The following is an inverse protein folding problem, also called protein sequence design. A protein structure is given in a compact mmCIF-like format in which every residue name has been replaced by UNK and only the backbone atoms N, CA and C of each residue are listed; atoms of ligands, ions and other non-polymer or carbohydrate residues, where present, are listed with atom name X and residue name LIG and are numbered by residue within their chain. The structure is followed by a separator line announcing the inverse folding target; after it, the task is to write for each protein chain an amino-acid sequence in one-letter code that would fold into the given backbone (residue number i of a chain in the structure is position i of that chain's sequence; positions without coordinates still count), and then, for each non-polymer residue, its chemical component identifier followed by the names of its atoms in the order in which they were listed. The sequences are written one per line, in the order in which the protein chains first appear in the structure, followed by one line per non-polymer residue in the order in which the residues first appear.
data_IF_203326437490
#
_entry.id   IF_203326437490
#
_cell.length_a   1.000
_cell.length_b   1.000
_cell.length_c   1.000
_cell.angle_alpha   90.00
_cell.angle_beta   90.00
_cell.angle_gamma   90.00
#
_symmetry.space_group_name_H-M   'P 1'
#
loop_
_entity.id
_entity.type
_entity.pdbx_description
1 polymer ?
#
# COMPACT_ATOMS: atom_id res chain seq x y z
N UNK A 1 27.21 74.02 28.07
CA UNK A 1 26.09 73.87 27.53
C UNK A 1 26.27 72.53 26.68
N UNK A 2 25.86 71.07 27.64
CA UNK A 2 25.51 69.45 26.96
C UNK A 2 24.52 69.15 25.46
N UNK A 3 24.58 69.43 24.44
CA UNK A 3 24.00 69.09 23.18
C UNK A 3 23.70 67.12 23.72
N UNK A 4 22.03 67.27 24.12
CA UNK A 4 22.22 65.76 23.94
C UNK A 4 21.67 65.38 22.64
N UNK A 5 22.24 64.31 22.12
CA UNK A 5 22.25 63.78 20.76
C UNK A 5 20.84 62.66 20.97
N UNK A 6 20.31 63.15 19.79
CA UNK A 6 19.08 62.81 19.94
C UNK A 6 18.68 61.56 18.24
N UNK A 7 19.83 60.56 18.36
CA UNK A 7 19.73 60.08 17.55
C UNK A 7 18.92 58.55 17.88
N UNK A 8 18.55 58.52 18.70
CA UNK A 8 17.20 57.45 19.38
C UNK A 8 15.78 57.87 19.36
N UNK A 9 15.61 59.13 18.66
CA UNK A 9 13.92 59.34 19.23
C UNK A 9 13.18 58.69 18.03
N UNK A 10 12.98 57.46 17.19
CA UNK A 10 12.40 57.32 16.58
C UNK A 10 11.96 56.08 16.78
N UNK A 11 10.87 55.50 17.32
CA UNK A 11 10.44 54.31 17.89
C UNK A 11 10.15 53.15 16.45
N UNK A 12 10.82 52.94 16.16
CA UNK A 12 10.77 52.08 14.30
C UNK A 12 11.53 50.83 14.47
N UNK A 13 12.75 50.85 15.70
CA UNK A 13 13.25 49.42 16.28
C UNK A 13 12.44 47.98 16.75
N UNK A 14 11.53 48.09 16.43
CA UNK A 14 10.58 47.07 16.87
C UNK A 14 10.21 46.42 15.51
N UNK A 15 10.10 47.32 14.49
CA UNK A 15 8.84 46.97 13.49
C UNK A 15 9.83 45.60 12.25
N UNK A 16 11.19 45.69 12.39
CA UNK A 16 12.06 44.41 11.87
C UNK A 16 11.64 43.50 12.22
N UNK A 17 12.38 42.70 13.50
CA UNK A 17 11.81 41.99 14.14
C UNK A 17 10.33 41.22 13.90
N UNK A 18 9.39 42.45 13.96
CA UNK A 18 8.07 41.67 13.76
C UNK A 18 7.70 41.01 12.56
N UNK A 19 8.24 42.09 11.39
CA UNK A 19 7.98 41.51 10.39
C UNK A 19 9.03 40.43 9.69
N UNK A 20 9.72 39.99 10.58
CA UNK A 20 10.90 38.88 10.57
C UNK A 20 10.01 38.01 10.80
N UNK A 21 9.30 38.04 12.11
CA UNK A 21 8.49 37.06 12.63
C UNK A 21 7.26 36.75 11.95
N UNK A 22 6.81 37.29 11.56
CA UNK A 22 5.51 37.59 10.60
C UNK A 22 5.68 36.75 9.39
N UNK A 23 6.80 36.95 8.45
CA UNK A 23 7.50 36.45 7.74
C UNK A 23 7.80 34.93 7.42
N UNK A 24 8.57 34.67 8.80
CA UNK A 24 8.84 33.06 9.47
C UNK A 24 8.10 32.49 9.62
N UNK A 25 6.48 33.05 10.37
CA UNK A 25 5.41 32.16 10.28
C UNK A 25 5.04 32.07 8.94
N UNK A 26 4.77 32.69 8.19
CA UNK A 26 4.11 32.60 6.99
C UNK A 26 4.91 31.38 5.96
N UNK A 27 6.30 31.96 6.42
CA UNK A 27 7.14 30.70 5.50
C UNK A 27 7.35 29.06 6.37
N UNK A 28 6.56 29.13 7.25
CA UNK A 28 6.66 27.94 7.76
C UNK A 28 5.15 27.04 7.74
N UNK A 29 4.24 28.13 7.68
CA UNK A 29 2.46 27.84 7.39
C UNK A 29 2.47 27.27 5.55
N UNK A 30 3.30 27.94 4.90
CA UNK A 30 3.32 27.34 3.51
C UNK A 30 4.33 26.48 3.69
N UNK A 31 5.47 25.89 3.97
CA UNK A 31 6.40 24.74 4.11
C UNK A 31 5.64 23.74 4.94
N UNK A 32 4.76 23.68 5.84
CA UNK A 32 4.86 23.01 6.60
C UNK A 32 3.44 21.94 5.35
N UNK A 33 2.29 23.16 4.76
CA UNK A 33 1.46 22.41 4.02
C UNK A 33 1.96 21.91 2.27
N UNK A 34 3.29 22.42 2.15
CA UNK A 34 3.39 21.46 0.58
C UNK A 34 4.33 20.34 1.10
N UNK A 35 5.16 20.35 2.29
CA UNK A 35 5.38 18.67 2.93
C UNK A 35 4.10 17.89 3.20
N UNK A 36 3.24 18.19 3.94
CA UNK A 36 2.30 17.30 3.40
C UNK A 36 1.53 16.73 2.74
N UNK A 37 1.59 17.75 1.84
CA UNK A 37 0.63 17.73 0.50
C UNK A 37 1.26 16.41 -0.51
N UNK A 38 2.74 16.46 0.00
CA UNK A 38 3.90 15.52 -0.83
C UNK A 38 3.80 14.24 -0.33
N UNK A 39 4.24 14.20 1.08
CA UNK A 39 3.65 13.13 1.74
C UNK A 39 2.52 12.36 1.36
N UNK A 40 1.22 13.11 1.44
CA UNK A 40 0.17 12.31 1.35
C UNK A 40 -0.04 11.68 -0.61
N UNK A 41 0.14 12.83 -1.13
CA UNK A 41 0.62 12.38 -2.08
C UNK A 41 1.41 10.89 -2.30
N UNK A 42 2.28 10.73 -1.98
CA UNK A 42 3.14 9.83 -1.95
C UNK A 42 2.78 8.21 -1.38
N UNK A 43 2.11 8.44 0.24
CA UNK A 43 1.38 7.60 0.97
C UNK A 43 0.05 7.15 -0.11
N UNK A 44 -0.75 8.23 -0.57
CA UNK A 44 -1.69 8.03 -1.68
C UNK A 44 -1.63 6.82 -2.50
N UNK A 45 -0.57 6.64 -3.46
CA UNK A 45 -0.05 6.29 -4.14
C UNK A 45 0.79 4.94 -3.65
N UNK A 46 1.20 4.84 -2.77
CA UNK A 46 1.54 3.81 -1.96
C UNK A 46 -0.03 2.60 -1.23
N UNK A 47 -0.85 3.60 -1.40
CA UNK A 47 -1.95 2.92 -1.09
C UNK A 47 -2.96 2.28 -1.87
N UNK A 48 -2.83 2.93 -3.14
CA UNK A 48 -3.66 2.28 -4.53
C UNK A 48 -2.57 1.13 -4.67
N UNK A 49 -1.31 1.48 -4.60
CA UNK A 49 -0.91 -0.06 -5.08
C UNK A 49 -0.74 -1.73 -3.96
N UNK A 50 -1.51 -1.03 -2.82
CA UNK A 50 -1.48 -2.18 -1.87
C UNK A 50 -3.40 -2.74 -2.33
N UNK A 51 -3.96 -1.55 -2.17
CA UNK A 51 -5.46 -1.98 -2.65
C UNK A 51 -5.48 -2.91 -4.01
N UNK A 52 -4.63 -2.49 -5.15
CA UNK A 52 -4.46 -3.15 -6.66
C UNK A 52 -4.18 -4.43 -6.04
N UNK A 53 -3.44 -4.97 -5.42
CA UNK A 53 -2.34 -6.40 -4.89
C UNK A 53 -3.11 -6.79 -4.45
N UNK A 54 -4.36 -6.33 -3.11
CA UNK A 54 -5.40 -7.28 -2.88
C UNK A 54 -6.42 -7.45 -3.94
N UNK A 55 -6.47 -6.68 -4.40
CA UNK A 55 -7.56 -7.10 -5.55
C UNK A 55 -7.39 -8.04 -6.48
N UNK A 56 -6.00 -7.91 -6.37
CA UNK A 56 -5.37 -8.68 -7.69
C UNK A 56 -5.46 -10.14 -7.28
N UNK A 57 -5.25 -10.17 -5.82
CA UNK A 57 -5.84 -11.35 -4.82
C UNK A 57 -6.90 -12.30 -4.95
N UNK A 58 -7.82 -11.21 -4.42
CA UNK A 58 -9.31 -11.58 -4.61
C UNK A 58 -9.40 -11.68 -6.14
N UNK A 59 -9.36 -11.71 -7.07
CA UNK A 59 -9.87 -11.54 -8.34
C UNK A 59 -9.06 -13.21 -8.88
N UNK A 60 -7.92 -13.54 -8.41
CA UNK A 60 -7.45 -14.43 -8.28
C UNK A 60 -7.43 -15.82 -7.95
N UNK A 61 -7.88 -15.44 -6.44
CA UNK A 61 -8.44 -16.61 -5.84
C UNK A 61 -9.74 -17.00 -6.05
N UNK A 62 -10.72 -16.10 -6.41
CA UNK A 62 -12.03 -16.15 -7.20
C UNK A 62 -12.04 -17.43 -8.39
N UNK A 63 -10.98 -16.69 -9.21
CA UNK A 63 -10.71 -17.44 -10.72
C UNK A 63 -9.79 -18.92 -10.19
N UNK A 64 -8.85 -18.96 -9.54
CA UNK A 64 -8.69 -20.12 -9.18
C UNK A 64 -10.24 -21.14 -8.55
N UNK A 65 -10.51 -20.68 -7.47
CA UNK A 65 -11.74 -21.33 -7.30
C UNK A 65 -13.05 -22.11 -8.14
N UNK A 66 -13.12 -21.34 -9.61
CA UNK A 66 -14.01 -21.51 -10.30
C UNK A 66 -13.46 -22.27 -11.23
N UNK A 67 -12.23 -22.29 -11.51
CA UNK A 67 -11.39 -23.59 -12.44
C UNK A 67 -11.00 -24.42 -11.76
N UNK A 68 -10.85 -24.65 -10.29
CA UNK A 68 -10.13 -26.04 -9.69
C UNK A 68 -11.12 -27.09 -9.70
N UNK A 69 -12.25 -26.45 -10.20
CA UNK A 69 -13.58 -27.71 -10.29
C UNK A 69 -12.84 -28.84 -11.85
N UNK A 70 -11.97 -28.30 -12.85
CA UNK A 70 -11.65 -28.61 -13.47
C UNK A 70 -10.20 -29.14 -13.63
N UNK A 71 -9.24 -28.57 -13.05
CA UNK A 71 -7.48 -28.59 -13.59
C UNK A 71 -6.94 -29.85 -11.85
N UNK A 72 -7.90 -29.99 -10.89
CA UNK A 72 -6.80 -31.04 -9.85
C UNK A 72 -6.23 -32.32 -10.34
N UNK A 73 -7.14 -32.40 -11.59
CA UNK A 73 -6.39 -34.14 -12.33
C UNK A 73 -5.01 -33.76 -13.37
N UNK A 74 -4.52 -32.65 -13.18
CA UNK A 74 -3.51 -32.75 -14.49
C UNK A 74 -1.99 -32.39 -12.96
N UNK A 75 -1.80 -32.73 -11.99
CA UNK A 75 -0.62 -32.11 -11.37
C UNK A 75 -0.04 -30.86 -11.41
N UNK A 76 -0.90 -29.49 -11.85
CA UNK A 76 -0.06 -28.21 -11.97
C UNK A 76 0.04 -27.84 -11.09
N UNK A 77 1.51 -28.07 -10.55
CA UNK A 77 1.90 -27.22 -9.65
C UNK A 77 2.13 -25.35 -9.46
N UNK A 78 2.24 -25.24 -10.85
CA UNK A 78 2.28 -24.00 -10.87
C UNK A 78 0.87 -23.25 -12.30
N UNK A 79 0.52 -21.96 -11.50
CA UNK A 79 -0.98 -21.44 -12.42
C UNK A 79 -0.58 -19.80 -12.42
N UNK A 80 -0.50 -19.46 -13.71
CA UNK A 80 -0.20 -17.93 -14.11
C UNK A 80 -1.75 -17.48 -14.78
N UNK A 81 -2.14 -16.18 -14.10
CA UNK A 81 -3.43 -15.67 -13.75
C UNK A 81 -2.28 -14.12 -14.56
N UNK A 82 -3.04 -13.59 -15.55
CA UNK A 82 -2.69 -12.44 -16.32
C UNK A 82 -4.08 -11.16 -16.39
N UNK A 83 -4.08 -10.67 -15.36
CA UNK A 83 -5.45 -9.17 -15.52
C UNK A 83 -4.28 -8.12 -16.27
N UNK A 84 -5.53 -7.14 -16.02
CA UNK A 84 -5.17 -5.43 -16.52
C UNK A 84 -3.92 -4.85 -15.77
N UNK A 85 -4.63 -5.36 -14.75
CA UNK A 85 -3.88 -4.26 -13.39
C UNK A 85 -2.30 -4.62 -13.05
N UNK A 86 -2.10 -6.33 -13.25
CA UNK A 86 -0.87 -7.21 -12.68
C UNK A 86 -0.86 -8.78 -13.07
N UNK A 87 -0.12 -9.10 -13.01
CA UNK A 87 0.15 -10.94 -13.00
C UNK A 87 -0.12 -11.76 -11.82
N UNK A 88 -0.73 -12.56 -11.83
CA UNK A 88 -0.81 -13.62 -10.05
C UNK A 88 0.01 -15.19 -10.86
N UNK A 89 0.75 -15.57 -10.15
CA UNK A 89 1.25 -16.61 -9.82
C UNK A 89 0.72 -17.58 -8.70
N UNK A 90 0.18 -18.58 -9.08
CA UNK A 90 0.05 -19.19 -8.08
C UNK A 90 0.59 -20.52 -7.56
N UNK A 91 1.47 -20.75 -6.93
CA UNK A 91 2.09 -22.13 -6.55
C UNK A 91 1.17 -23.09 -5.88
N UNK A 92 1.05 -24.29 -5.69
CA UNK A 92 0.57 -25.12 -5.17
C UNK A 92 1.78 -26.64 -4.48
N UNK A 93 1.87 -26.61 -3.17
CA UNK A 93 2.65 -27.41 -2.78
C UNK A 93 1.71 -28.15 -1.49
N UNK A 94 1.67 -29.39 -1.87
CA UNK A 94 1.27 -30.30 -0.92
C UNK A 94 1.95 -31.07 0.28
N UNK A 95 1.53 -31.12 1.39
CA UNK A 95 1.79 -31.34 2.41
C UNK A 95 0.93 -32.89 2.47
N UNK A 96 1.29 -34.12 3.81
CA UNK A 96 -0.12 -34.92 3.98
C UNK A 96 -1.07 -34.68 4.62
N UNK A 97 -1.00 -33.44 5.12
CA UNK A 97 -2.04 -33.00 6.03
C UNK A 97 -3.14 -31.85 5.23
N UNK A 98 -2.62 -30.62 4.77
CA UNK A 98 -2.46 -29.57 4.31
C UNK A 98 -1.98 -29.51 2.78
N UNK A 99 -2.55 -28.43 2.06
CA UNK A 99 -2.37 -27.56 0.82
C UNK A 99 -2.10 -26.20 0.79
N UNK A 100 -0.77 -26.07 0.73
CA UNK A 100 -0.56 -24.56 0.70
C UNK A 100 -0.47 -24.18 -0.88
N UNK A 101 -1.02 -22.93 -0.96
CA UNK A 101 -1.09 -21.95 -2.29
C UNK A 101 -0.87 -20.71 -1.60
N UNK A 102 0.19 -20.41 -2.61
CA UNK A 102 1.46 -19.35 -2.26
C UNK A 102 0.59 -18.40 -3.44
N UNK A 103 0.33 -17.54 -3.83
CA UNK A 103 -0.07 -16.34 -4.45
C UNK A 103 1.23 -15.42 -4.71
N UNK A 104 2.23 -15.16 -5.22
CA UNK A 104 2.82 -14.19 -5.62
C UNK A 104 2.04 -13.44 -6.64
N UNK A 105 1.79 -12.02 -6.80
CA UNK A 105 1.37 -10.71 -7.11
C UNK A 105 1.99 -9.57 -7.66
N UNK A 106 2.33 -8.88 -9.38
CA UNK A 106 3.11 -8.51 -9.26
C UNK A 106 2.24 -7.17 -10.00
N UNK A 107 2.33 -5.83 -9.32
CA UNK A 107 1.60 -5.10 -10.11
C UNK A 107 2.22 -4.55 -11.16
N UNK A 108 1.28 -3.44 -12.21
CA UNK A 108 2.19 -2.80 -13.33
C UNK A 108 3.15 -1.61 -12.79
N UNK A 109 2.73 -1.27 -11.35
CA UNK A 109 3.37 -0.34 -10.89
C UNK A 109 4.92 -0.71 -10.32
N UNK A 110 5.55 -2.20 -10.20
CA UNK A 110 6.59 -3.19 -9.96
C UNK A 110 5.88 -2.94 -8.52
N UNK A 111 5.18 -3.03 -7.71
CA UNK A 111 4.67 -3.45 -6.54
C UNK A 111 4.26 -5.05 -6.40
N UNK A 112 5.41 -5.72 -5.77
CA UNK A 112 5.46 -7.28 -5.25
C UNK A 112 4.97 -7.28 -4.04
N UNK A 113 3.59 -8.32 -3.88
CA UNK A 113 2.85 -9.03 -2.48
C UNK A 113 2.81 -10.44 -2.94
N UNK A 114 3.14 -11.55 -1.66
CA UNK A 114 3.12 -12.29 -1.47
C UNK A 114 2.32 -12.92 -0.70
N UNK A 115 1.18 -13.35 -1.08
CA UNK A 115 0.20 -14.10 0.80
C UNK A 115 0.03 -15.56 0.28
N UNK A 116 0.51 -16.56 1.18
CA UNK A 116 0.21 -18.24 1.42
C UNK A 116 -1.17 -18.47 2.56
N UNK A 117 -1.69 -19.23 1.65
CA UNK A 117 -2.90 -19.98 2.18
C UNK A 117 -3.19 -21.59 2.16
N UNK A 118 -3.09 -21.59 3.94
CA UNK A 118 -3.01 -22.91 3.90
C UNK A 118 -4.65 -23.50 4.50
N UNK A 119 -4.45 -24.68 3.86
CA UNK A 119 -6.03 -25.13 3.34
C UNK A 119 -5.71 -27.16 4.09
N UNK A 120 -6.71 -27.43 5.04
CA UNK A 120 -6.79 -28.70 6.05
C UNK A 120 -7.37 -29.41 4.76
N UNK A 121 -6.48 -30.77 4.85
CA UNK A 121 -7.59 -31.88 3.88
C UNK A 121 -7.87 -32.78 4.75
N UNK A 122 -9.23 -32.77 4.83
CA UNK A 122 -10.25 -33.87 5.39
C UNK A 122 -10.26 -35.00 4.99
N UNK A 123 -9.71 -36.01 5.88
CA UNK A 123 -9.32 -37.50 4.98
C UNK A 123 -11.01 -38.25 4.18
N UNK A 124 -11.97 -37.54 4.10
CA UNK A 124 -12.88 -38.65 3.57
C UNK A 124 -14.49 -37.60 2.96
N UNK A 125 -13.73 -36.07 2.73
CA UNK A 125 -14.81 -35.42 1.88
C UNK A 125 -14.48 -35.11 0.65
N UNK A 126 -15.44 -35.38 -0.51
CA UNK A 126 -15.96 -34.64 -1.92
C UNK A 126 -15.05 -33.10 -1.49
N UNK A 127 -14.33 -32.59 -2.28
CA UNK A 127 -13.92 -31.90 -2.34
C UNK A 127 -15.28 -30.37 -2.83
N UNK A 128 -16.72 -31.18 -3.01
CA UNK A 128 -17.47 -30.00 -2.31
C UNK A 128 -18.12 -29.37 -1.56
N UNK A 129 -17.85 -29.71 -0.09
CA UNK A 129 -18.15 -29.71 1.46
C UNK A 129 -17.08 -28.56 2.02
N UNK A 130 -15.94 -28.27 1.08
CA UNK A 130 -15.36 -27.28 1.92
C UNK A 130 -16.32 -25.71 2.31
N UNK A 131 -16.71 -25.70 3.50
CA UNK A 131 -17.20 -24.23 4.08
C UNK A 131 -15.95 -23.68 4.66
N UNK A 132 -15.54 -22.31 4.01
CA UNK A 132 -14.44 -21.72 4.61
C UNK A 132 -15.29 -20.70 4.95
N UNK A 133 -15.07 -20.59 6.76
CA UNK A 133 -15.43 -19.77 7.61
C UNK A 133 -13.86 -18.41 7.24
N UNK A 134 -14.89 -17.07 7.11
CA UNK A 134 -14.27 -16.02 7.13
C UNK A 134 -13.32 -15.58 8.79
#
# INVERSE_FOLDING_TARGET
MKKKSYFFQNEQGFTLPLVLMLTAITLLYVSTNLIKYHHDSKMTANLIEQITAQSLFELSYRKYKSEQYSQYNNGVEKINYTFPNGIVTIEISQSVDYIHLTFIIQTNGGYLYEVTKSLIMHPNEDFSSYTWRI
#
